data_IF_159321288492
#
_entry.id   IF_159321288492
#
_cell.length_a   1.000
_cell.length_b   1.000
_cell.length_c   1.000
_cell.angle_alpha   90.00
_cell.angle_beta   90.00
_cell.angle_gamma   90.00
#
_symmetry.space_group_name_H-M   'P 1'
#
loop_
_entity.id
_entity.type
_entity.pdbx_description
1 polymer ?
#
# COMPACT_ATOMS: atom_id res chain seq x y z
N UNK A 1 -7.47 21.91 -51.76
CA UNK A 1 -8.83 21.74 -50.45
C UNK A 1 -7.72 21.01 -49.71
N UNK A 2 -6.91 21.20 -48.58
CA UNK A 2 -6.22 20.72 -47.31
C UNK A 2 -6.46 20.61 -46.78
N UNK A 3 -6.75 19.15 -45.61
CA UNK A 3 -7.42 19.44 -44.66
C UNK A 3 -6.37 19.38 -43.32
N UNK A 4 -6.14 20.37 -42.64
CA UNK A 4 -5.01 20.07 -41.61
C UNK A 4 -5.80 19.34 -40.38
N UNK A 5 -5.63 18.30 -40.08
CA UNK A 5 -6.30 17.40 -39.15
C UNK A 5 -5.25 17.69 -37.40
N UNK A 6 -5.96 18.18 -36.94
CA UNK A 6 -4.94 18.71 -35.05
C UNK A 6 -5.61 17.66 -34.30
N UNK A 7 -4.70 17.06 -34.49
CA UNK A 7 -4.26 15.57 -33.79
C UNK A 7 -4.37 16.31 -32.18
N UNK A 8 -5.27 16.38 -31.51
CA UNK A 8 -5.18 17.09 -30.05
C UNK A 8 -3.94 15.94 -29.23
N UNK A 9 -2.28 16.04 -28.65
CA UNK A 9 -1.36 15.56 -28.44
C UNK A 9 -1.21 16.04 -26.95
N UNK A 10 -1.76 16.56 -26.22
CA UNK A 10 -2.34 17.36 -25.15
C UNK A 10 -2.04 16.78 -23.78
N UNK A 11 -3.21 15.12 -23.13
CA UNK A 11 -3.44 14.47 -22.25
C UNK A 11 -2.01 13.93 -21.72
N UNK A 12 -1.26 13.43 -22.08
CA UNK A 12 0.49 13.00 -21.37
C UNK A 12 0.66 14.14 -20.19
N UNK A 13 1.29 15.44 -20.23
CA UNK A 13 1.75 16.04 -19.69
C UNK A 13 1.23 16.25 -18.35
N UNK A 14 -0.03 16.63 -18.23
CA UNK A 14 -0.20 16.61 -17.37
C UNK A 14 -0.37 15.48 -16.00
N UNK A 15 -0.60 14.10 -16.63
CA UNK A 15 -0.78 13.30 -16.30
C UNK A 15 0.66 12.82 -15.36
N UNK A 16 1.92 12.61 -16.06
CA UNK A 16 2.98 12.54 -15.69
C UNK A 16 3.37 13.60 -14.45
N UNK A 17 3.25 15.23 -14.87
CA UNK A 17 3.65 16.21 -13.56
C UNK A 17 2.84 15.82 -12.73
N UNK A 18 1.60 15.31 -12.64
CA UNK A 18 0.40 15.10 -11.08
C UNK A 18 1.90 13.94 -10.35
N UNK A 19 2.33 12.44 -11.18
CA UNK A 19 3.01 11.78 -10.53
C UNK A 19 4.19 11.92 -10.17
N UNK A 20 4.43 12.96 -10.63
CA UNK A 20 5.56 13.10 -10.16
C UNK A 20 6.17 14.39 -9.01
N UNK A 21 4.73 14.76 -8.84
CA UNK A 21 4.41 15.95 -7.30
C UNK A 21 3.96 14.90 -6.37
N UNK A 22 3.29 13.57 -6.61
CA UNK A 22 3.14 12.54 -5.92
C UNK A 22 4.18 11.80 -5.30
N UNK A 23 5.30 11.45 -6.29
CA UNK A 23 6.35 10.91 -5.80
C UNK A 23 7.24 12.07 -4.63
N UNK A 24 7.52 13.20 -5.14
CA UNK A 24 7.64 14.23 -4.42
C UNK A 24 7.22 14.07 -2.92
N UNK A 25 5.77 14.31 -2.33
CA UNK A 25 5.38 14.11 -1.70
C UNK A 25 5.76 12.86 -0.49
N UNK A 26 5.38 11.72 -1.48
CA UNK A 26 6.00 10.47 -0.80
C UNK A 26 7.73 10.17 -0.29
N UNK A 27 8.49 10.93 -1.29
CA UNK A 27 9.57 11.41 -0.32
C UNK A 27 9.82 12.37 0.63
N UNK A 28 8.97 13.27 0.69
CA UNK A 28 9.35 14.01 1.91
C UNK A 28 8.31 13.22 3.22
N UNK A 29 7.75 12.75 2.55
CA UNK A 29 6.95 11.69 4.21
C UNK A 29 7.61 10.69 4.89
N UNK A 30 8.82 10.32 3.62
CA UNK A 30 9.76 9.05 4.30
C UNK A 30 11.10 10.00 4.54
N UNK A 31 11.22 11.37 4.57
CA UNK A 31 12.74 11.95 5.34
C UNK A 31 12.31 12.20 6.35
N UNK A 32 10.79 12.19 6.84
CA UNK A 32 10.66 12.37 8.45
C UNK A 32 11.26 11.68 9.04
N UNK A 33 11.87 12.24 10.55
CA UNK A 33 12.63 10.83 10.87
C UNK A 33 11.41 10.86 12.47
N UNK A 34 11.48 12.17 12.67
CA UNK A 34 10.51 12.60 14.19
C UNK A 34 8.63 12.39 14.35
N UNK A 35 8.09 11.47 13.26
CA UNK A 35 6.83 10.97 13.43
C UNK A 35 6.06 10.93 14.32
N UNK A 36 5.06 11.30 15.23
CA UNK A 36 4.19 10.48 16.17
C UNK A 36 3.49 9.04 15.52
N UNK A 37 4.14 7.93 16.39
CA UNK A 37 3.61 6.71 15.96
C UNK A 37 2.35 6.30 16.84
N UNK A 38 1.02 6.00 16.23
CA UNK A 38 0.28 5.03 16.84
C UNK A 38 0.18 3.80 16.34
N UNK A 39 -0.06 2.79 17.19
CA UNK A 39 -0.35 1.46 16.93
C UNK A 39 -1.59 0.87 17.68
N UNK A 40 -2.50 0.24 16.41
CA UNK A 40 -3.41 -0.61 17.02
C UNK A 40 -3.18 -1.80 16.78
N UNK A 41 -3.67 -3.08 17.69
CA UNK A 41 -3.46 -4.50 17.35
C UNK A 41 -4.31 -5.14 16.53
N UNK A 42 -4.77 -6.46 15.78
CA UNK A 42 -5.59 -6.68 15.02
C UNK A 42 -6.83 -6.95 15.53
N UNK A 43 -7.30 -6.74 16.90
CA UNK A 43 -8.74 -7.32 17.25
C UNK A 43 -9.75 -6.20 17.09
N UNK A 44 -8.57 -4.60 17.24
CA UNK A 44 -9.63 -3.53 16.85
C UNK A 44 -9.99 -3.28 15.66
N UNK A 45 -8.97 -3.72 14.08
CA UNK A 45 -9.60 -3.25 13.16
C UNK A 45 -9.55 -4.91 12.62
N UNK A 46 -9.65 -5.49 12.70
CA UNK A 46 -9.84 -6.87 11.61
C UNK A 46 -11.08 -7.71 12.21
N UNK A 47 -11.86 -7.70 11.59
CA UNK A 47 -13.31 -8.51 11.31
C UNK A 47 -13.10 -9.91 12.18
N UNK A 48 -12.10 -10.61 11.70
CA UNK A 48 -11.37 -11.66 12.02
C UNK A 48 -9.73 -11.80 11.94
N UNK A 49 -9.64 -12.09 12.79
CA UNK A 49 -7.47 -12.53 13.24
C UNK A 49 -7.41 -13.67 12.43
N UNK A 50 -6.07 -13.41 11.52
CA UNK A 50 -5.73 -14.12 10.77
C UNK A 50 -4.68 -15.01 11.70
N UNK A 51 -4.52 -16.60 11.47
CA UNK A 51 -3.29 -16.86 11.80
C UNK A 51 -1.92 -16.31 12.71
N UNK A 52 -1.53 -15.23 11.40
CA UNK A 52 -0.38 -14.29 11.54
C UNK A 52 -0.53 -13.32 11.96
N UNK A 53 -1.85 -13.11 12.89
CA UNK A 53 -2.14 -11.53 13.02
C UNK A 53 -2.39 -10.75 12.60
N UNK A 54 -2.76 -9.09 13.17
CA UNK A 54 -2.61 -8.01 12.24
C UNK A 54 -2.31 -6.21 12.70
N UNK A 55 -1.48 -5.68 12.12
CA UNK A 55 -0.69 -4.61 13.12
C UNK A 55 -1.22 -3.35 12.24
N UNK A 56 -1.61 -2.22 12.44
CA UNK A 56 -2.05 -1.29 11.90
C UNK A 56 -1.48 0.24 12.53
N UNK A 57 -0.33 0.66 11.99
CA UNK A 57 0.52 1.47 12.58
C UNK A 57 0.35 2.85 11.96
N UNK A 58 0.18 4.21 12.28
CA UNK A 58 -0.05 5.78 12.26
C UNK A 58 1.12 6.47 12.19
N UNK A 59 1.21 7.26 11.75
CA UNK A 59 2.30 7.92 11.26
C UNK A 59 1.68 9.61 11.44
N UNK A 60 1.92 10.68 12.72
CA UNK A 60 1.22 11.84 12.18
C UNK A 60 2.37 12.72 12.49
N UNK A 61 2.23 13.95 11.80
CA UNK A 61 3.14 15.35 11.26
C UNK A 61 1.90 16.22 11.96
N UNK A 62 2.57 17.52 12.52
CA UNK A 62 1.68 18.26 13.58
C UNK A 62 -0.17 18.24 13.28
N UNK A 63 0.24 16.66 13.59
CA UNK A 63 -1.69 16.25 13.90
C UNK A 63 -2.60 15.85 12.66
N UNK A 64 -2.03 15.77 11.65
CA UNK A 64 -2.14 15.32 10.12
C UNK A 64 -1.35 13.81 10.44
N UNK A 65 -2.45 12.88 9.63
CA UNK A 65 -1.84 11.23 9.28
C UNK A 65 -1.30 11.34 8.31
N UNK A 66 -0.27 11.11 8.11
CA UNK A 66 0.69 11.53 6.69
C UNK A 66 1.18 9.76 6.03
N UNK A 67 1.11 9.14 6.84
CA UNK A 67 1.29 7.95 6.44
C UNK A 67 0.80 6.80 7.65
N UNK A 68 0.37 5.55 7.00
CA UNK A 68 -0.04 4.33 7.69
C UNK A 68 -0.19 3.17 7.31
N UNK A 69 0.35 2.19 7.78
CA UNK A 69 1.05 0.59 7.35
C UNK A 69 0.32 -0.42 7.91
N UNK A 70 -1.00 -1.03 7.17
CA UNK A 70 -1.53 -2.59 7.21
C UNK A 70 -0.47 -3.42 7.32
N UNK A 71 -0.68 -4.51 8.23
CA UNK A 71 0.14 -5.80 7.99
C UNK A 71 -0.90 -6.68 8.17
N UNK A 72 -0.96 -7.52 7.45
CA UNK A 72 -1.84 -8.94 7.50
C UNK A 72 -0.88 -10.05 7.47
N UNK A 73 -0.64 -10.75 8.92
CA UNK A 73 -0.22 -11.98 8.51
C UNK A 73 -0.67 -12.91 8.01
N UNK A 74 -0.41 -14.15 6.83
CA UNK A 74 -1.51 -14.90 6.77
C UNK A 74 -0.31 -16.11 6.88
N UNK A 75 -1.18 -17.53 6.41
CA UNK A 75 -0.57 -19.12 7.07
C UNK A 75 0.35 -19.07 5.85
N UNK A 76 0.92 -18.31 4.85
CA UNK A 76 1.48 -18.23 3.54
C UNK A 76 2.93 -17.42 3.51
N UNK A 77 2.29 -16.13 4.69
CA UNK A 77 2.90 -14.75 4.11
C UNK A 77 2.78 -14.08 4.74
N UNK A 78 3.22 -12.44 4.09
CA UNK A 78 2.40 -11.54 4.85
C UNK A 78 1.99 -10.67 3.76
N UNK A 79 1.50 -9.69 3.56
CA UNK A 79 0.86 -8.69 3.23
C UNK A 79 0.71 -7.49 3.55
N UNK A 80 1.59 -6.27 3.53
CA UNK A 80 1.98 -5.03 4.20
C UNK A 80 1.29 -3.95 3.29
N UNK A 81 0.81 -3.05 3.56
CA UNK A 81 0.03 -1.49 2.48
C UNK A 81 0.29 -0.75 3.56
N UNK A 82 1.35 0.04 3.11
CA UNK A 82 1.63 1.55 3.15
C UNK A 82 0.37 2.32 2.24
N UNK A 83 0.08 3.27 2.86
CA UNK A 83 -0.55 4.57 2.70
C UNK A 83 -0.35 5.70 3.26
N UNK A 84 -0.30 6.58 2.25
CA UNK A 84 0.45 8.07 2.38
C UNK A 84 -0.65 9.21 1.93
N UNK A 85 -1.18 9.92 2.75
CA UNK A 85 -2.13 10.76 2.84
C UNK A 85 -1.56 12.26 3.63
N UNK A 86 -2.73 13.04 2.52
CA UNK A 86 -2.62 14.58 2.59
C UNK A 86 -3.60 15.46 2.84
N UNK A 87 -4.14 16.28 3.36
CA UNK A 87 -4.71 17.15 3.26
C UNK A 87 -6.41 16.08 3.55
N UNK A 88 -6.18 14.91 4.78
CA UNK A 88 -6.64 13.78 4.96
C UNK A 88 -7.26 13.02 3.88
N UNK A 89 -6.96 13.19 2.78
CA UNK A 89 -6.68 12.37 1.55
C UNK A 89 -6.11 11.35 0.98
N UNK A 90 -6.35 10.25 0.95
CA UNK A 90 -4.82 8.96 0.39
C UNK A 90 -4.49 10.24 -0.99
N UNK A 91 -3.11 9.59 -1.53
CA UNK A 91 -3.12 10.01 -2.70
C UNK A 91 -1.86 9.13 -3.15
N UNK A 92 -1.39 8.15 -2.19
CA UNK A 92 -0.65 6.94 -2.78
C UNK A 92 -0.64 5.94 -2.02
N UNK A 93 -0.39 4.46 -2.49
CA UNK A 93 -0.38 3.66 -1.80
C UNK A 93 0.49 2.55 -2.52
N UNK A 94 1.31 1.98 -1.90
CA UNK A 94 2.47 0.55 -1.51
C UNK A 94 2.55 -0.35 -1.10
N UNK A 95 1.95 -1.23 -2.31
CA UNK A 95 1.26 -2.84 -1.59
C UNK A 95 2.36 -3.96 -1.86
N UNK A 96 3.04 -4.76 -0.90
CA UNK A 96 3.81 -5.75 -0.81
C UNK A 96 3.36 -6.86 -0.41
N UNK A 97 3.52 -7.99 -1.32
CA UNK A 97 2.99 -9.15 -0.93
C UNK A 97 4.51 -10.43 -0.44
N UNK A 98 4.63 -10.90 0.60
CA UNK A 98 5.49 -12.02 0.35
C UNK A 98 5.31 -13.57 0.79
N UNK A 99 5.75 -14.29 0.60
CA UNK A 99 5.62 -15.72 0.89
C UNK A 99 6.86 -15.70 1.84
N UNK A 100 6.54 -16.70 2.87
CA UNK A 100 7.61 -17.65 3.48
C UNK A 100 7.97 -18.65 2.63
N UNK A 101 9.75 -18.21 2.96
CA UNK A 101 10.52 -19.23 2.07
C UNK A 101 10.15 -20.81 2.31
N UNK A 102 10.87 -22.07 1.50
CA UNK A 102 10.81 -23.40 1.79
C UNK A 102 12.07 -23.90 2.81
N UNK A 103 11.53 -24.81 3.64
CA UNK A 103 12.03 -24.84 4.19
C UNK A 103 12.49 -26.06 3.90
N UNK A 104 14.41 -26.82 3.84
CA UNK A 104 14.61 -28.10 3.29
C UNK A 104 15.40 -28.76 4.38
N UNK A 105 15.43 -30.22 4.46
CA UNK A 105 16.31 -30.69 5.18
C UNK A 105 17.84 -31.00 4.56
N UNK A 106 18.76 -31.97 5.02
CA UNK A 106 19.75 -32.00 4.17
C UNK A 106 19.68 -32.98 3.57
N UNK A 107 18.79 -33.58 3.25
CA UNK A 107 18.55 -34.42 2.22
C UNK A 107 18.38 -33.62 0.56
N UNK A 108 17.73 -32.48 1.22
CA UNK A 108 16.98 -31.31 -0.07
C UNK A 108 15.24 -31.95 -0.05
N UNK A 109 14.70 -32.51 0.76
CA UNK A 109 13.65 -32.60 0.67
C UNK A 109 12.74 -32.03 1.51
N UNK A 110 11.41 -31.32 1.30
CA UNK A 110 10.72 -30.05 1.32
C UNK A 110 9.97 -30.46 2.80
N UNK A 111 10.18 -29.79 3.67
CA UNK A 111 10.34 -30.22 5.35
C UNK A 111 9.12 -29.17 5.77
N UNK A 112 9.10 -28.22 5.38
CA UNK A 112 7.88 -26.87 5.91
C UNK A 112 8.03 -25.62 5.04
N UNK A 113 7.39 -24.92 6.07
CA UNK A 113 7.67 -23.22 5.88
C UNK A 113 9.04 -22.53 6.62
N UNK A 114 9.91 -21.59 6.20
CA UNK A 114 11.02 -20.72 6.59
C UNK A 114 10.05 -19.55 7.47
N UNK A 115 9.88 -19.92 8.39
CA UNK A 115 8.90 -18.27 9.07
C UNK A 115 9.83 -17.18 9.34
N UNK A 116 11.13 -17.49 9.08
CA UNK A 116 11.58 -16.43 9.62
C UNK A 116 12.41 -15.86 8.06
N UNK A 117 12.17 -16.01 6.89
CA UNK A 117 12.78 -15.76 5.61
C UNK A 117 11.07 -15.56 5.16
N UNK A 118 10.94 -14.26 4.43
CA UNK A 118 10.36 -13.59 3.23
C UNK A 118 10.73 -13.54 2.09
N UNK A 119 10.43 -14.20 0.58
CA UNK A 119 10.33 -13.77 -0.24
C UNK A 119 9.20 -12.78 -0.79
N UNK A 120 9.90 -11.58 -1.45
CA UNK A 120 8.98 -10.75 -1.89
C UNK A 120 8.25 -11.31 -3.50
N UNK A 121 6.76 -11.37 -3.49
CA UNK A 121 6.44 -12.26 -4.52
C UNK A 121 5.34 -11.28 -5.63
N UNK A 122 5.24 -10.01 -4.77
CA UNK A 122 3.82 -8.71 -5.90
C UNK A 122 4.63 -7.28 -4.78
N UNK A 123 4.63 -6.35 -5.82
CA UNK A 123 4.61 -5.56 -5.53
C UNK A 123 3.50 -4.09 -6.43
N UNK A 124 2.82 -3.62 -5.57
CA UNK A 124 1.98 -2.64 -6.32
C UNK A 124 1.92 -1.30 -6.27
N UNK A 125 1.98 -0.61 -6.52
CA UNK A 125 2.04 0.92 -6.48
C UNK A 125 0.41 1.53 -7.35
N UNK A 126 0.43 2.58 -6.79
CA UNK A 126 -1.05 2.64 -6.52
C UNK A 126 -1.73 4.34 -6.67
N UNK A 127 -1.37 5.22 -7.79
CA UNK A 127 -1.39 6.77 -7.42
C UNK A 127 -3.07 7.17 -7.26
N UNK A 128 -3.49 8.09 -6.51
CA UNK A 128 -4.60 8.69 -6.84
C UNK A 128 -4.72 10.33 -6.88
N UNK A 129 -5.81 11.16 -7.55
CA UNK A 129 -5.76 12.16 -7.44
C UNK A 129 -7.27 12.37 -7.09
N UNK A 130 -7.27 13.26 -5.77
CA UNK A 130 -9.03 13.30 -5.43
C UNK A 130 -9.98 12.37 -5.28
N UNK A 131 -9.13 11.17 -5.12
CA UNK A 131 -10.04 10.17 -4.80
C UNK A 131 -9.78 8.78 -5.70
N UNK A 132 -9.76 9.53 -7.04
CA UNK A 132 -9.81 8.27 -8.33
C UNK A 132 -8.18 8.11 -8.52
N UNK A 133 -8.52 6.66 -9.23
CA UNK A 133 -7.12 6.27 -9.48
C UNK A 133 -6.80 6.73 -10.43
N UNK A 134 -5.45 7.69 -10.81
CA UNK A 134 -4.46 7.49 -12.05
C UNK A 134 -3.27 6.92 -12.55
N UNK A 135 -3.10 5.85 -11.73
CA UNK A 135 -1.83 5.01 -12.23
C UNK A 135 -2.33 3.72 -11.45
N UNK A 136 -1.60 2.86 -12.26
CA UNK A 136 -1.18 1.54 -11.42
C UNK A 136 0.14 1.11 -12.23
N UNK A 137 0.90 0.84 -10.95
CA UNK A 137 2.28 0.18 -11.53
C UNK A 137 2.54 -1.21 -10.69
N UNK A 138 2.40 -2.15 -11.42
CA UNK A 138 2.74 -3.88 -10.83
C UNK A 138 3.18 -4.69 -11.16
N UNK A 139 4.10 -5.64 -10.59
CA UNK A 139 4.79 -6.51 -10.84
C UNK A 139 4.24 -7.35 -10.26
N UNK A 140 4.26 -8.41 -11.57
CA UNK A 140 3.10 -9.63 -11.84
C UNK A 140 1.97 -9.99 -10.91
N UNK A 141 1.66 -10.80 -11.05
CA UNK A 141 0.06 -11.45 -10.39
C UNK A 141 0.16 -11.24 -8.63
N UNK A 142 -0.84 -10.39 -7.63
CA UNK A 142 -1.00 -10.21 -6.50
C UNK A 142 -1.13 -12.13 -6.26
N UNK A 143 -0.70 -12.48 -4.93
CA UNK A 143 -0.09 -13.77 -4.23
C UNK A 143 -1.89 -14.08 -3.45
N UNK A 144 -2.07 -12.71 -2.86
CA UNK A 144 -3.13 -13.15 -1.38
C UNK A 144 -4.60 -12.84 -1.75
N UNK A 145 -4.85 -11.58 -3.03
CA UNK A 145 -5.77 -11.19 -2.87
C UNK A 145 -6.83 -11.27 -3.99
N UNK A 146 -8.09 -10.61 -4.25
CA UNK A 146 -8.79 -10.39 -5.36
C UNK A 146 -8.23 -9.66 -6.52
N UNK A 147 -8.59 -9.22 -7.77
CA UNK A 147 -8.29 -8.69 -8.45
C UNK A 147 -8.29 -7.11 -7.69
N UNK A 148 -7.47 -6.17 -8.23
CA UNK A 148 -7.34 -4.77 -7.35
C UNK A 148 -8.67 -3.72 -8.19
N UNK A 149 -9.44 -3.55 -7.19
CA UNK A 149 -10.17 -2.93 -7.39
C UNK A 149 -10.63 -1.48 -6.31
N UNK A 150 -10.16 -0.36 -7.01
CA UNK A 150 -9.99 0.97 -6.88
C UNK A 150 -10.97 1.67 -5.57
N UNK A 151 -11.93 2.10 -5.79
CA UNK A 151 -12.89 1.71 -4.72
C UNK A 151 -13.28 0.72 -3.63
N UNK A 152 -13.13 0.12 -3.50
CA UNK A 152 -13.11 -1.31 -2.30
C UNK A 152 -11.73 -0.97 -1.53
N UNK A 153 -10.58 -0.55 -2.61
CA UNK A 153 -8.82 -0.36 -1.71
C UNK A 153 -8.92 0.92 -0.80
N UNK A 154 -9.98 2.27 -1.57
CA UNK A 154 -9.63 3.29 -1.19
C UNK A 154 -10.61 3.49 0.35
N UNK A 155 -11.72 2.71 0.06
CA UNK A 155 -12.50 2.70 1.00
C UNK A 155 -12.19 1.89 2.18
N UNK A 156 -11.24 0.50 2.43
CA UNK A 156 -10.48 0.64 3.76
C UNK A 156 -9.95 1.13 3.92
N UNK A 157 -9.07 1.79 2.78
CA UNK A 157 -7.95 2.73 3.79
C UNK A 157 -8.51 3.82 4.46
N UNK A 158 -9.81 4.52 3.84
CA UNK A 158 -10.20 5.70 4.80
C UNK A 158 -10.79 4.91 6.03
N UNK A 159 -11.84 3.83 6.30
CA UNK A 159 -11.97 2.78 7.21
C UNK A 159 -10.79 2.52 8.26
N UNK A 160 -9.12 2.04 8.24
CA UNK A 160 -8.15 2.43 8.68
C UNK A 160 -7.67 3.68 9.13
N UNK A 161 -7.56 4.35 7.75
CA UNK A 161 -7.33 6.10 8.85
C UNK A 161 -8.35 6.15 10.01
N UNK A 162 -9.65 6.35 9.34
CA UNK A 162 -10.54 6.44 11.04
C UNK A 162 -10.23 6.37 12.25
N UNK A 163 -10.03 5.03 12.29
CA UNK A 163 -9.40 4.30 13.57
C UNK A 163 -8.16 5.00 13.87
N UNK A 164 -7.11 4.83 13.20
CA UNK A 164 -6.47 5.49 13.53
C UNK A 164 -6.25 7.16 14.03
N UNK A 165 -7.08 8.47 13.36
CA UNK A 165 -7.39 9.28 13.96
C UNK A 165 -8.03 9.30 15.07
N UNK A 166 -8.75 8.66 15.39
CA UNK A 166 -9.89 8.25 16.53
C UNK A 166 -8.90 7.69 17.72
N UNK A 167 -7.91 7.07 17.50
CA UNK A 167 -6.66 6.29 18.58
C UNK A 167 -5.71 7.60 19.19
N UNK A 168 -5.48 8.86 17.63
CA UNK A 168 -4.56 10.17 18.73
C UNK A 168 -4.87 10.90 19.88
#
# INVERSE_FOLDING_TARGET
>A
MIFICYGSLASGQTKEEHIQNLRSEFQRVNSITDLKEIVIDSEDFLDHVTDGGGELKGYFENADLVKFTERIGLSYGVRVTDYYSKAGRIFFSYRIESRFDDKYDDSGELTGLNYSKLILKYEGRYYFNNGKLIEIIEKVEPMFSSPFEANSFLKVGHELKELLVKAK
#
